data_IF_409937581779
#
_entry.id   IF_409937581779
#
_cell.length_a   1.000
_cell.length_b   1.000
_cell.length_c   1.000
_cell.angle_alpha   90.00
_cell.angle_beta   90.00
_cell.angle_gamma   90.00
#
_symmetry.space_group_name_H-M   'P 1'
#
loop_
_entity.id
_entity.type
_entity.pdbx_description
1 polymer ?
#
# COMPACT_ATOMS: atom_id res chain seq x y z
N UNK A 1 11.66 -21.42 -17.69
CA UNK A 1 10.29 -21.16 -16.71
C UNK A 1 9.71 -19.49 -17.30
N UNK A 2 8.49 -19.47 -17.67
CA UNK A 2 8.05 -18.09 -17.89
C UNK A 2 8.55 -17.29 -16.88
N UNK A 3 7.91 -16.01 -17.84
CA UNK A 3 7.79 -14.83 -17.28
C UNK A 3 6.73 -14.51 -15.91
N UNK A 4 5.93 -15.13 -16.17
CA UNK A 4 4.95 -15.02 -15.47
C UNK A 4 4.76 -15.80 -14.22
N UNK A 5 5.54 -17.08 -14.62
CA UNK A 5 6.07 -17.44 -13.29
C UNK A 5 7.38 -17.02 -12.38
N UNK A 6 8.10 -16.54 -12.97
CA UNK A 6 9.26 -15.59 -12.83
C UNK A 6 8.67 -14.58 -11.60
N UNK A 7 7.98 -13.71 -12.56
CA UNK A 7 7.63 -12.35 -11.70
C UNK A 7 6.64 -12.90 -10.25
N UNK A 8 5.54 -14.01 -10.34
CA UNK A 8 5.01 -14.76 -9.11
C UNK A 8 5.71 -14.94 -7.96
N UNK A 9 7.03 -16.00 -8.58
CA UNK A 9 7.92 -16.09 -7.42
C UNK A 9 8.72 -14.59 -6.80
N UNK A 10 8.74 -14.27 -7.29
CA UNK A 10 8.97 -12.98 -6.70
C UNK A 10 8.39 -12.15 -6.22
N UNK A 11 7.14 -11.87 -6.12
CA UNK A 11 5.52 -11.31 -5.63
C UNK A 11 5.37 -12.10 -4.44
N UNK A 12 5.49 -13.44 -4.16
CA UNK A 12 5.86 -13.95 -3.32
C UNK A 12 6.88 -14.01 -2.33
N UNK A 13 7.63 -13.94 -2.73
CA UNK A 13 9.03 -13.69 -2.17
C UNK A 13 9.47 -12.19 -1.43
N UNK A 14 8.79 -11.04 -2.00
CA UNK A 14 8.63 -9.78 -1.80
C UNK A 14 7.61 -9.88 -0.27
N UNK A 15 6.59 -10.21 -0.67
CA UNK A 15 5.36 -10.09 0.62
C UNK A 15 6.29 -10.72 1.78
N UNK A 16 6.41 -12.01 1.37
CA UNK A 16 7.38 -13.07 2.40
C UNK A 16 8.32 -12.45 3.46
N UNK A 17 9.07 -11.46 2.54
CA UNK A 17 10.18 -10.62 3.37
C UNK A 17 9.53 -9.58 4.17
N UNK A 18 9.20 -8.72 3.16
CA UNK A 18 8.88 -7.49 3.69
C UNK A 18 7.58 -7.23 4.47
N UNK A 19 6.22 -7.95 4.19
CA UNK A 19 5.07 -7.42 4.40
C UNK A 19 4.37 -9.10 5.07
N UNK A 20 5.34 -9.80 5.35
CA UNK A 20 4.26 -10.83 6.32
C UNK A 20 4.65 -11.22 7.82
N UNK A 21 5.32 -10.08 8.22
CA UNK A 21 5.76 -10.22 10.04
C UNK A 21 5.40 -11.77 10.48
N UNK A 22 5.93 -12.38 10.92
CA UNK A 22 5.45 -13.73 11.73
C UNK A 22 5.08 -13.65 12.88
N UNK A 23 5.22 -12.33 14.16
CA UNK A 23 5.43 -12.33 15.02
C UNK A 23 4.28 -11.24 15.77
N UNK A 24 3.94 -11.45 16.84
CA UNK A 24 3.11 -9.88 17.50
C UNK A 24 4.41 -8.69 17.37
N UNK A 25 5.35 -9.17 17.96
CA UNK A 25 6.84 -8.39 17.65
C UNK A 25 6.83 -7.50 16.07
N UNK A 26 7.21 -8.62 15.42
CA UNK A 26 7.77 -7.94 14.10
C UNK A 26 5.68 -7.38 13.42
N UNK A 27 5.11 -7.55 13.33
CA UNK A 27 4.15 -6.88 13.52
C UNK A 27 4.11 -5.07 14.05
N UNK A 28 4.02 -5.33 15.21
CA UNK A 28 3.92 -4.27 16.00
C UNK A 28 5.74 -3.25 15.33
N UNK A 29 6.74 -4.14 15.19
CA UNK A 29 8.05 -3.29 14.50
C UNK A 29 7.90 -2.76 13.17
N UNK A 30 6.74 -3.35 12.45
CA UNK A 30 6.42 -3.63 10.86
C UNK A 30 5.93 -1.91 10.99
N UNK A 31 4.52 -1.84 11.80
CA UNK A 31 3.67 -0.39 12.40
C UNK A 31 4.74 0.97 12.50
N UNK A 32 5.25 0.60 13.50
CA UNK A 32 6.23 1.34 14.27
C UNK A 32 7.09 1.90 12.77
N UNK A 33 7.62 1.23 11.96
CA UNK A 33 8.35 1.71 10.92
C UNK A 33 7.68 2.44 10.03
N UNK A 34 6.89 2.04 9.97
CA UNK A 34 5.82 2.51 9.16
C UNK A 34 5.03 4.03 9.45
N UNK A 35 4.61 4.26 10.92
CA UNK A 35 4.40 5.08 11.64
C UNK A 35 5.43 6.15 11.64
N UNK A 36 6.68 6.20 11.36
CA UNK A 36 7.75 7.12 11.52
C UNK A 36 7.94 7.68 10.00
N UNK A 37 7.41 6.60 9.29
CA UNK A 37 8.04 7.11 7.53
C UNK A 37 7.00 7.81 7.06
N UNK A 38 5.40 8.03 8.08
CA UNK A 38 4.56 9.16 7.53
C UNK A 38 4.87 10.30 7.41
N UNK A 39 5.44 11.15 8.19
CA UNK A 39 5.77 12.64 8.65
C UNK A 39 6.99 12.99 7.68
N UNK A 40 7.83 11.82 7.27
CA UNK A 40 8.76 12.24 6.35
C UNK A 40 8.36 12.52 5.15
N UNK A 41 7.20 11.59 4.63
CA UNK A 41 6.64 11.49 3.04
C UNK A 41 5.37 12.49 2.96
N UNK A 42 4.34 12.77 3.85
CA UNK A 42 3.70 13.47 3.78
C UNK A 42 3.73 14.56 4.10
N UNK A 43 5.15 15.14 4.84
CA UNK A 43 5.36 16.53 5.71
C UNK A 43 4.55 16.80 6.73
N UNK A 44 4.15 15.73 7.01
CA UNK A 44 3.33 15.92 8.57
C UNK A 44 4.60 15.97 9.79
N UNK A 45 4.25 17.02 10.52
CA UNK A 45 4.90 16.71 12.08
C UNK A 45 4.84 15.79 13.13
N UNK A 46 5.96 14.98 13.62
CA UNK A 46 6.28 13.80 14.01
C UNK A 46 5.55 13.62 15.04
N UNK A 47 3.96 13.83 14.82
CA UNK A 47 2.92 13.95 16.30
C UNK A 47 2.74 12.05 16.30
N UNK A 48 2.92 11.56 14.93
CA UNK A 48 2.41 9.76 15.30
C UNK A 48 3.81 8.83 15.51
N UNK A 49 3.66 9.13 17.18
CA UNK A 49 4.76 8.05 17.67
C UNK A 49 3.96 6.51 17.56
N UNK A 50 3.22 6.25 17.17
CA UNK A 50 2.77 4.95 17.48
C UNK A 50 1.84 4.57 16.72
N UNK A 51 1.58 3.42 15.52
CA UNK A 51 0.50 2.72 15.13
C UNK A 51 0.62 1.37 15.79
N UNK A 52 -0.51 0.82 16.29
CA UNK A 52 -0.77 -0.53 16.19
C UNK A 52 -2.11 -1.22 15.91
N UNK A 53 -2.24 -2.74 16.12
CA UNK A 53 -2.84 -3.09 14.66
C UNK A 53 -4.39 -2.85 14.48
N UNK A 54 -4.66 -1.59 15.16
CA UNK A 54 -6.18 -1.37 15.29
C UNK A 54 -5.71 0.30 15.29
N UNK A 55 -6.12 1.01 14.63
CA UNK A 55 -5.27 2.55 14.42
C UNK A 55 -6.73 3.14 13.56
N UNK A 56 -6.50 4.52 14.29
CA UNK A 56 -6.78 5.56 13.55
C UNK A 56 -5.82 6.99 13.00
N UNK A 57 -6.12 7.59 11.70
CA UNK A 57 -5.33 8.49 11.32
C UNK A 57 -5.69 9.48 10.33
N UNK A 58 -5.16 10.60 10.62
CA UNK A 58 -5.61 11.94 9.57
C UNK A 58 -4.82 12.24 8.67
N UNK A 59 -5.66 12.26 7.37
CA UNK A 59 -4.75 12.72 6.28
C UNK A 59 -5.49 14.31 5.99
N UNK A 60 -5.08 15.36 6.94
CA UNK A 60 -5.68 16.16 6.97
C UNK A 60 -5.65 16.78 5.57
N UNK A 61 -4.67 17.09 4.65
CA UNK A 61 -4.53 17.60 3.21
C UNK A 61 -5.60 17.38 2.55
N UNK A 62 -6.11 15.79 2.87
CA UNK A 62 -7.40 15.02 1.79
C UNK A 62 -9.06 15.62 2.69
N UNK A 63 -8.42 16.06 3.86
CA UNK A 63 -9.90 16.12 5.06
C UNK A 63 -10.42 14.41 5.20
N UNK A 64 -9.24 13.25 5.06
CA UNK A 64 -9.89 12.01 5.08
C UNK A 64 -9.21 11.48 6.43
N UNK A 65 -9.90 10.47 6.97
CA UNK A 65 -9.57 9.52 7.81
C UNK A 65 -9.54 8.14 7.39
N UNK A 66 -8.46 7.70 7.98
CA UNK A 66 -8.05 6.31 7.94
C UNK A 66 -8.02 5.41 9.31
N UNK A 67 -8.91 4.18 9.07
CA UNK A 67 -9.27 3.32 10.39
C UNK A 67 -9.37 2.61 9.50
N UNK A 68 -8.02 1.50 10.22
CA UNK A 68 -7.89 0.07 9.73
C UNK A 68 -7.84 -0.83 11.36
N UNK A 69 -8.14 -2.06 10.77
CA UNK A 69 -7.93 -2.91 12.14
C UNK A 69 -7.39 -4.40 11.32
N UNK A 70 -6.17 -4.64 11.83
CA UNK A 70 -5.56 -6.03 11.52
C UNK A 70 -5.80 -7.24 12.62
N UNK A 71 -6.51 -7.89 12.26
CA UNK A 71 -5.99 -9.23 13.30
C UNK A 71 -5.30 -10.48 13.09
N UNK A 72 -5.27 -10.58 11.50
CA UNK A 72 -3.79 -11.00 11.05
C UNK A 72 -3.85 -11.05 9.50
N UNK A 73 -2.68 -11.20 8.74
CA UNK A 73 -2.49 -11.25 7.38
C UNK A 73 -3.74 -11.26 6.51
N UNK A 74 -4.86 -13.04 6.92
CA UNK A 74 -5.63 -12.83 6.03
C UNK A 74 -7.11 -12.50 6.87
N UNK A 75 -7.48 -11.43 7.63
CA UNK A 75 -8.23 -11.22 8.38
C UNK A 75 -7.84 -9.17 8.76
N UNK A 76 -8.65 -8.77 7.91
CA UNK A 76 -8.01 -6.95 8.28
C UNK A 76 -9.51 -6.53 8.05
N UNK A 77 -9.18 -5.05 8.24
CA UNK A 77 -10.41 -4.05 7.80
C UNK A 77 -10.05 -3.04 7.42
N UNK A 78 -10.40 -1.81 6.43
CA UNK A 78 -9.84 -0.68 6.34
C UNK A 78 -11.17 0.36 5.67
N UNK A 79 -11.11 1.19 6.42
CA UNK A 79 -12.32 2.36 5.98
C UNK A 79 -11.57 3.89 5.34
N UNK A 80 -11.70 4.31 4.61
CA UNK A 80 -11.39 5.79 3.98
C UNK A 80 -12.76 6.62 4.32
N UNK A 81 -12.53 7.21 5.29
CA UNK A 81 -13.73 8.48 5.91
C UNK A 81 -13.70 10.15 5.73
N UNK A 82 -14.78 10.75 6.01
CA UNK A 82 -14.62 12.37 6.05
C UNK A 82 -14.22 12.61 7.84
N UNK A 83 -12.96 13.97 7.73
CA UNK A 83 -12.97 14.07 9.18
C UNK A 83 -13.95 14.81 9.64
N UNK A 84 -14.85 15.19 8.99
CA UNK A 84 -16.21 16.33 9.64
C UNK A 84 -17.31 15.36 9.16
N UNK A 85 -17.43 14.69 8.60
CA UNK A 85 -18.90 13.92 8.56
C UNK A 85 -18.36 12.30 9.05
N UNK A 86 -19.52 11.60 9.82
CA UNK A 86 -19.43 10.33 9.90
C UNK A 86 -19.55 9.28 8.09
N UNK A 87 -19.62 9.80 7.37
CA UNK A 87 -19.34 8.90 5.87
C UNK A 87 -18.35 8.39 5.78
N UNK A 88 -18.52 7.36 5.26
CA UNK A 88 -17.71 6.31 4.49
C UNK A 88 -17.27 6.65 3.41
N UNK A 89 -16.54 7.11 2.52
CA UNK A 89 -16.44 7.09 1.53
C UNK A 89 -15.83 5.91 0.74
N UNK A 90 -15.29 4.61 1.52
CA UNK A 90 -14.63 3.57 1.06
C UNK A 90 -14.49 2.60 2.15
N UNK A 91 -14.66 1.76 2.31
CA UNK A 91 -14.53 0.15 3.21
C UNK A 91 -14.24 -1.19 2.46
N UNK A 92 -13.30 -1.77 3.12
CA UNK A 92 -12.69 -3.48 2.74
C UNK A 92 -12.64 -4.01 4.19
N UNK A 93 -13.27 -4.98 4.25
CA UNK A 93 -12.87 -6.66 4.77
C UNK A 93 -12.62 -7.42 3.90
N UNK A 94 -11.85 -7.70 4.72
CA UNK A 94 -11.11 -8.81 4.48
C UNK A 94 -11.19 -10.34 5.30
N UNK A 95 -12.09 -11.03 4.87
CA UNK A 95 -11.80 -11.84 6.25
C UNK A 95 -11.84 -13.38 5.68
N UNK A 96 -11.08 -14.16 6.87
CA UNK A 96 -10.29 -15.25 6.57
C UNK A 96 -10.60 -16.51 6.61
N UNK A 97 -12.44 -16.53 5.83
CA UNK A 97 -13.34 -17.76 5.82
C UNK A 97 -13.81 -17.43 4.46
N UNK A 98 -13.72 -16.69 3.82
CA UNK A 98 -13.48 -16.54 1.91
C UNK A 98 -12.36 -16.00 1.81
N UNK A 99 -12.41 -17.57 0.56
CA UNK A 99 -10.74 -18.08 0.14
C UNK A 99 -10.70 -16.98 -1.24
N UNK A 100 -9.98 -16.20 -1.05
CA UNK A 100 -8.86 -15.05 -1.37
C UNK A 100 -8.09 -15.55 -2.36
N UNK A 101 -7.38 -15.21 -3.96
CA UNK A 101 -6.02 -15.87 -4.16
C UNK A 101 -5.08 -16.48 -3.68
N UNK A 102 -4.90 -14.83 -2.78
CA UNK A 102 -3.71 -15.36 -1.99
C UNK A 102 -3.88 -16.42 -1.25
N UNK A 103 -4.76 -17.28 -0.77
CA UNK A 103 -4.96 -18.41 -0.24
C UNK A 103 -4.67 -19.62 -0.52
N UNK A 104 -4.93 -19.83 -2.16
CA UNK A 104 -4.86 -20.26 -3.11
C UNK A 104 -3.34 -21.10 -3.99
N UNK A 105 -2.59 -19.85 -3.94
CA UNK A 105 -1.10 -19.63 -4.47
C UNK A 105 -0.35 -18.95 -4.10
N UNK A 106 0.71 -19.84 -3.27
CA UNK A 106 1.97 -19.70 -2.87
C UNK A 106 2.54 -20.21 -4.29
N UNK A 107 3.57 -18.95 -4.99
CA UNK A 107 4.56 -19.15 -5.72
C UNK A 107 5.23 -20.62 -5.31
N UNK A 108 4.97 -21.63 -5.52
CA UNK A 108 6.41 -22.51 -4.85
C UNK A 108 7.24 -23.02 -5.84
N UNK A 109 8.39 -22.14 -5.49
CA UNK A 109 9.64 -22.40 -5.97
C UNK A 109 10.85 -21.57 -6.05
N UNK A 110 11.67 -22.24 -6.74
CA UNK A 110 13.22 -20.60 -6.42
C UNK A 110 13.15 -20.26 -7.50
N UNK A 111 13.68 -19.17 -7.68
CA UNK A 111 13.67 -18.46 -9.14
C UNK A 111 15.12 -19.31 -9.55
N UNK A 112 14.97 -19.18 -10.67
CA UNK A 112 15.76 -19.89 -11.67
C UNK A 112 17.04 -19.48 -11.77
N UNK A 113 18.14 -20.36 -11.20
CA UNK A 113 19.66 -19.66 -11.23
C UNK A 113 20.12 -19.40 -12.69
N UNK A 114 19.63 -19.89 -13.73
CA UNK A 114 20.22 -19.94 -15.26
C UNK A 114 19.19 -18.80 -15.82
N UNK A 115 18.20 -17.99 -15.02
CA UNK A 115 17.96 -16.74 -15.64
C UNK A 115 17.64 -15.50 -14.36
N UNK A 116 19.00 -15.73 -13.69
CA UNK A 116 18.83 -14.29 -12.92
C UNK A 116 19.31 -13.11 -13.31
N UNK A 117 19.82 -13.29 -14.86
CA UNK A 117 20.16 -11.77 -15.42
C UNK A 117 18.31 -11.07 -15.47
N UNK A 118 17.72 -11.86 -15.88
CA UNK A 118 16.13 -11.03 -15.54
C UNK A 118 15.65 -10.64 -14.27
N UNK A 119 16.07 -10.81 -13.03
CA UNK A 119 15.82 -11.45 -11.78
C UNK A 119 15.27 -9.56 -11.93
N UNK A 120 16.37 -8.39 -11.75
CA UNK A 120 16.27 -6.86 -11.43
C UNK A 120 15.03 -6.53 -12.25
N UNK A 121 14.70 -6.89 -13.91
CA UNK A 121 13.71 -6.51 -14.32
C UNK A 121 12.24 -7.04 -13.53
N UNK A 122 12.37 -8.68 -13.29
CA UNK A 122 11.08 -9.17 -12.67
C UNK A 122 10.85 -8.40 -11.54
N UNK A 123 11.89 -7.83 -10.61
CA UNK A 123 11.38 -7.52 -9.22
C UNK A 123 10.77 -5.74 -9.83
N UNK A 124 11.45 -5.05 -10.68
CA UNK A 124 10.76 -3.86 -11.03
C UNK A 124 9.52 -4.11 -11.55
N UNK A 125 9.14 -5.13 -12.48
CA UNK A 125 7.95 -5.30 -12.70
C UNK A 125 6.47 -5.51 -11.61
N UNK A 126 7.52 -6.41 -10.48
CA UNK A 126 6.64 -6.40 -9.71
C UNK A 126 6.41 -5.00 -8.71
N UNK A 127 7.70 -4.84 -8.42
CA UNK A 127 7.20 -3.52 -7.68
C UNK A 127 6.35 -2.57 -7.82
N UNK A 128 6.16 -2.16 -9.39
CA UNK A 128 5.40 -1.60 -10.08
C UNK A 128 4.37 -2.08 -10.37
N UNK A 129 3.90 -3.19 -9.88
CA UNK A 129 2.22 -3.50 -10.12
C UNK A 129 1.68 -3.79 -8.66
N UNK A 130 2.70 -3.66 -7.99
CA UNK A 130 1.98 -3.89 -6.41
C UNK A 130 1.87 -2.85 -5.51
N UNK A 131 2.89 -2.07 -5.71
CA UNK A 131 3.16 -0.95 -4.62
C UNK A 131 2.51 0.98 -6.17
N UNK A 132 3.14 0.81 -6.97
CA UNK A 132 3.00 1.71 -7.57
C UNK A 132 2.06 2.18 -8.53
N UNK A 133 1.53 1.26 -9.40
CA UNK A 133 0.64 1.29 -10.33
C UNK A 133 -0.33 -0.39 -10.29
N UNK A 134 -0.96 -0.50 -9.37
CA UNK A 134 -1.56 -1.35 -9.10
C UNK A 134 -2.87 -2.14 -10.07
N UNK A 135 -2.88 -3.03 -10.67
CA UNK A 135 -3.32 -3.64 -11.58
C UNK A 135 -5.08 -3.40 -11.02
N UNK A 136 -5.43 -3.69 -9.94
CA UNK A 136 -7.04 -3.30 -9.36
C UNK A 136 -6.59 -1.74 -8.17
N UNK A 137 -7.14 -1.03 -8.62
CA UNK A 137 -7.56 0.16 -7.46
C UNK A 137 -8.74 0.96 -7.99
N UNK A 138 -9.63 1.93 -7.33
CA UNK A 138 -9.96 3.06 -7.60
C UNK A 138 -9.81 3.87 -7.67
N UNK A 139 -9.72 5.04 -8.08
CA UNK A 139 -9.01 6.63 -8.03
C UNK A 139 -9.92 6.70 -7.16
N UNK A 140 -9.08 8.15 -6.40
CA UNK A 140 -9.45 9.05 -4.82
C UNK A 140 -11.39 9.58 -5.80
N UNK A 141 -11.09 10.37 -7.03
CA UNK A 141 -11.80 11.38 -7.71
C UNK A 141 -13.44 9.99 -7.71
N UNK A 142 -13.05 8.87 -8.04
CA UNK A 142 -14.14 7.96 -8.22
C UNK A 142 -15.08 7.42 -6.94
N UNK A 143 -13.96 7.88 -5.51
CA UNK A 143 -14.82 7.39 -4.69
C UNK A 143 -15.52 8.71 -3.79
N UNK A 144 -15.32 9.80 -4.59
CA UNK A 144 -15.68 11.28 -4.04
C UNK A 144 -14.96 11.68 -3.70
N UNK A 145 -13.98 11.83 -3.45
CA UNK A 145 -13.29 12.48 -2.51
C UNK A 145 -12.62 13.63 -3.82
N UNK A 146 -12.41 14.86 -4.03
CA UNK A 146 -11.76 15.60 -5.02
C UNK A 146 -11.24 16.91 -4.12
N UNK A 147 -10.12 16.98 -4.41
CA UNK A 147 -9.17 18.01 -3.35
C UNK A 147 -9.03 19.22 -4.18
N UNK A 148 -9.81 20.41 -4.02
CA UNK A 148 -9.63 21.63 -4.83
C UNK A 148 -7.53 22.07 -5.40
N UNK A 149 -6.71 21.60 -4.36
CA UNK A 149 -5.77 22.07 -4.25
C UNK A 149 -4.61 20.99 -5.07
N UNK A 150 -5.87 19.45 -5.24
CA UNK A 150 -4.70 18.62 -5.68
C UNK A 150 -5.14 19.03 -7.53
N UNK A 151 -5.92 19.26 -8.11
CA UNK A 151 -7.12 19.15 -9.19
C UNK A 151 -6.37 21.04 -9.67
N UNK A 152 -5.72 21.63 -9.30
CA UNK A 152 -5.48 23.46 -9.69
C UNK A 152 -4.02 22.96 -9.70
N UNK A 153 -3.12 22.65 -8.77
CA UNK A 153 -1.81 22.64 -9.12
C UNK A 153 -1.44 22.11 -9.99
N UNK A 154 -0.47 23.09 -11.45
CA UNK A 154 -0.18 22.47 -12.24
C UNK A 154 1.39 22.21 -12.23
N UNK A 155 1.49 21.01 -10.79
CA UNK A 155 2.81 20.58 -10.87
C UNK A 155 2.37 19.40 -9.40
N UNK A 156 1.15 19.67 -9.12
CA UNK A 156 0.97 18.44 -8.34
C UNK A 156 0.23 17.47 -8.89
N UNK A 157 -0.38 16.31 -7.86
CA UNK A 157 -1.24 14.89 -8.73
C UNK A 157 -2.18 15.26 -8.29
N UNK A 158 -3.19 15.41 -9.39
CA UNK A 158 -4.33 15.00 -9.81
C UNK A 158 -5.52 13.81 -8.51
N UNK A 159 -6.08 14.37 -8.33
CA UNK A 159 -7.16 13.01 -7.35
C UNK A 159 -7.37 12.03 -8.15
N UNK A 160 -7.11 11.89 -9.68
CA UNK A 160 -7.38 10.98 -10.71
C UNK A 160 -6.08 10.03 -10.34
N UNK A 161 -4.85 10.94 -10.31
CA UNK A 161 -3.63 10.10 -9.88
C UNK A 161 -3.39 9.34 -8.53
N UNK A 162 -3.93 9.90 -7.53
CA UNK A 162 -4.80 8.89 -6.13
C UNK A 162 -4.78 7.55 -6.52
N UNK A 163 -4.04 6.38 -6.62
CA UNK A 163 -4.99 5.03 -6.46
C UNK A 163 -4.84 4.44 -5.04
N UNK A 164 -6.13 3.79 -4.95
CA UNK A 164 -6.44 3.31 -3.89
C UNK A 164 -7.11 2.00 -3.87
N UNK A 165 -7.02 0.89 -2.98
CA UNK A 165 -7.37 -0.33 -2.50
C UNK A 165 -6.25 -1.38 -3.52
N UNK A 166 -4.88 -1.11 -3.69
CA UNK A 166 -3.93 -1.96 -4.11
C UNK A 166 -3.28 -2.50 -3.05
N UNK A 167 -2.78 -3.39 -3.15
CA UNK A 167 -2.66 -4.73 -2.35
C UNK A 167 -3.59 -5.13 -1.23
N UNK A 168 -4.96 -4.84 -1.13
CA UNK A 168 -5.66 -4.96 -0.22
C UNK A 168 -5.53 -6.90 0.09
N UNK A 169 -5.16 -7.91 -0.39
CA UNK A 169 -4.96 -9.20 -0.15
C UNK A 169 -4.27 -9.44 0.76
N UNK A 170 -2.99 -7.95 1.05
CA UNK A 170 -2.26 -8.36 2.00
C UNK A 170 -2.20 -6.56 3.09
N UNK A 171 -2.66 -6.60 4.39
CA UNK A 171 -2.54 -5.50 5.15
C UNK A 171 -1.67 -4.42 5.01
N UNK A 172 -0.57 -5.01 5.17
CA UNK A 172 1.20 -4.47 5.41
C UNK A 172 1.21 -4.17 3.79
N UNK A 173 0.67 -4.59 2.54
CA UNK A 173 1.13 -4.23 1.27
C UNK A 173 0.29 -3.24 1.05
N UNK A 174 -1.22 -3.41 2.22
CA UNK A 174 -2.04 -1.92 1.27
C UNK A 174 -1.50 -0.61 2.20
N UNK A 175 -1.00 -0.83 3.11
CA UNK A 175 -0.77 0.53 4.49
C UNK A 175 0.66 1.09 3.59
N UNK A 176 1.56 0.05 3.20
CA UNK A 176 2.81 0.68 2.12
C UNK A 176 1.80 1.52 0.92
N UNK A 177 1.19 0.61 0.37
CA UNK A 177 0.89 1.26 -0.69
C UNK A 177 0.25 2.33 -0.62
N UNK A 178 -0.64 2.44 0.38
CA UNK A 178 -1.81 3.87 1.14
C UNK A 178 -0.68 5.12 1.01
N UNK A 179 0.59 4.24 2.45
CA UNK A 179 1.50 5.93 1.96
C UNK A 179 2.21 6.13 0.89
N UNK A 180 2.31 5.32 -0.25
CA UNK A 180 2.72 5.94 -1.16
C UNK A 180 2.27 6.93 -2.08
N UNK A 181 0.77 6.42 -2.45
CA UNK A 181 -0.34 6.76 -2.86
C UNK A 181 -0.64 8.51 -2.40
N UNK A 182 -0.46 8.80 -0.84
CA UNK A 182 -1.13 9.62 -0.20
C UNK A 182 0.66 10.66 -0.32
N UNK A 183 1.29 10.39 -0.41
CA UNK A 183 2.63 10.76 -0.81
C UNK A 183 2.29 11.68 -2.02
N UNK A 184 1.73 13.49 -1.77
CA UNK A 184 1.52 14.39 -2.59
C UNK A 184 2.08 15.69 -2.87
N UNK A 185 3.10 15.42 -2.56
CA UNK A 185 4.41 16.64 -2.20
C UNK A 185 4.96 16.85 -3.82
N UNK A 186 4.96 16.11 -4.76
CA UNK A 186 5.12 16.13 -6.11
C UNK A 186 4.99 14.91 -6.78
N UNK A 187 5.25 14.78 -8.17
CA UNK A 187 5.21 13.87 -8.87
C UNK A 187 6.69 13.20 -8.80
N UNK A 188 7.57 14.31 -8.72
CA UNK A 188 9.15 14.37 -8.97
C UNK A 188 9.47 13.30 -7.33
N UNK A 189 8.84 13.42 -6.21
CA UNK A 189 8.93 12.69 -4.96
C UNK A 189 8.78 11.44 -5.06
N UNK A 190 7.50 11.19 -5.76
CA UNK A 190 7.30 9.84 -5.98
C UNK A 190 8.00 9.44 -6.66
N UNK A 191 8.88 9.65 -7.86
CA UNK A 191 9.89 8.95 -8.74
C UNK A 191 10.96 8.70 -7.74
N UNK A 192 11.11 9.41 -6.86
CA UNK A 192 12.59 9.53 -6.15
C UNK A 192 12.51 8.85 -5.33
N UNK A 193 11.27 8.56 -4.62
CA UNK A 193 11.01 6.85 -3.54
C UNK A 193 10.94 6.01 -4.34
N UNK A 194 10.25 6.05 -5.61
CA UNK A 194 9.93 4.92 -6.38
C UNK A 194 11.87 4.36 -6.87
N UNK A 195 12.34 5.28 -7.34
CA UNK A 195 14.71 4.39 -7.52
C UNK A 195 14.92 4.58 -6.28
N UNK A 196 14.28 5.11 -5.47
CA UNK A 196 15.26 4.29 -3.93
C UNK A 196 14.56 2.69 -3.63
N UNK A 197 13.85 2.37 -4.15
CA UNK A 197 13.52 0.97 -3.79
C UNK A 197 13.42 0.25 -4.73
N UNK A 198 13.55 0.49 -6.15
CA UNK A 198 14.01 -0.36 -7.17
C UNK A 198 15.91 -0.75 -7.07
#
# INVERSE_FOLDING_TARGET
MSETKRRAIVWDTIERIAFRPSSNNDCSAWLGVYAKTLHKLWGLESMWNHFGSNDIFDIQFLELKCKYEIENVDKYSVSLQDLSASRSYWQNHIDATYISKASLHSASGRYPRLQRAHLQRDIEAVLDGMLFHPRCHAHLEDIGVRHMQLDQDSGGLSSHEVRIGGGIENPYVFLFHLRYQFCLVADQVRQTERQRLI
#
